data_IF_985961999424
#
_entry.id   IF_985961999424
#
_cell.length_a   1.000
_cell.length_b   1.000
_cell.length_c   1.000
_cell.angle_alpha   90.00
_cell.angle_beta   90.00
_cell.angle_gamma   90.00
#
_symmetry.space_group_name_H-M   'P 1'
#
loop_
_entity.id
_entity.type
_entity.pdbx_description
1 polymer ?
#
# COMPACT_ATOMS: atom_id res chain seq x y z
N UNK A 1 -2.42 -4.32 -10.59
CA UNK A 1 -3.23 -4.03 -9.53
C UNK A 1 -2.54 -4.19 -8.18
N UNK A 2 -2.16 -2.68 -7.24
CA UNK A 2 -1.25 -3.34 -6.37
C UNK A 2 -2.32 -4.58 -5.43
N UNK A 3 -1.59 -4.75 -4.96
CA UNK A 3 -1.64 -6.14 -4.12
C UNK A 3 -0.82 -6.26 -3.00
N UNK A 4 -2.18 -5.33 -1.47
CA UNK A 4 -2.17 -5.33 -0.39
C UNK A 4 -1.29 -6.34 0.69
N UNK A 5 -0.49 -6.60 1.61
CA UNK A 5 0.07 -7.79 2.23
C UNK A 5 0.01 -7.80 3.59
N UNK A 6 -0.74 -6.19 3.92
CA UNK A 6 -1.09 -5.55 5.13
C UNK A 6 -1.98 -6.85 6.20
N UNK A 7 -2.78 -7.57 5.97
CA UNK A 7 -3.79 -8.92 6.44
C UNK A 7 -2.60 -9.74 7.16
N UNK A 8 -2.78 -9.94 8.71
CA UNK A 8 -1.97 -10.87 9.32
C UNK A 8 -3.18 -12.27 9.08
N UNK A 9 -2.07 -13.29 8.85
CA UNK A 9 -2.83 -14.55 8.60
C UNK A 9 -2.48 -15.30 9.59
N UNK A 10 -1.49 -15.20 10.43
CA UNK A 10 -0.74 -16.04 11.52
C UNK A 10 0.11 -14.87 12.36
N UNK A 11 -0.10 -15.53 13.52
CA UNK A 11 0.11 -15.10 14.74
C UNK A 11 1.96 -14.80 14.51
N UNK A 12 2.96 -15.06 13.88
CA UNK A 12 4.03 -15.17 13.38
C UNK A 12 4.32 -14.22 12.32
N UNK A 13 3.68 -13.06 11.59
CA UNK A 13 3.73 -12.59 10.85
C UNK A 13 3.50 -11.36 11.06
N UNK A 14 4.56 -10.54 10.52
CA UNK A 14 5.22 -9.06 11.25
C UNK A 14 3.45 -8.24 11.51
N UNK A 15 3.14 -7.47 12.17
CA UNK A 15 1.84 -6.38 11.87
C UNK A 15 2.90 -5.54 11.12
N UNK A 16 2.89 -4.99 10.08
CA UNK A 16 3.42 -3.99 9.46
C UNK A 16 2.36 -2.64 9.05
N UNK A 17 1.21 -2.84 9.90
CA UNK A 17 0.03 -1.75 9.13
C UNK A 17 -0.04 -1.38 10.42
N UNK A 18 -0.73 -1.72 11.85
CA UNK A 18 -0.79 -1.19 12.92
C UNK A 18 0.05 0.29 13.34
N UNK A 19 1.85 -0.11 13.07
CA UNK A 19 2.74 1.00 13.40
C UNK A 19 2.43 2.56 12.31
N UNK A 20 2.22 1.43 11.18
CA UNK A 20 2.33 2.69 10.28
C UNK A 20 0.78 3.15 9.55
N UNK A 21 -0.34 2.96 10.62
CA UNK A 21 -1.52 3.45 9.96
C UNK A 21 -1.82 4.33 9.61
N UNK A 22 -1.64 5.51 10.67
CA UNK A 22 -1.22 7.56 10.23
C UNK A 22 -0.13 7.72 9.16
N UNK A 23 0.70 7.35 8.68
CA UNK A 23 1.20 7.29 7.67
C UNK A 23 0.83 7.80 6.53
N UNK A 24 1.06 8.30 5.66
CA UNK A 24 1.05 8.43 4.31
C UNK A 24 0.81 7.54 3.25
N UNK A 25 0.48 6.73 2.65
CA UNK A 25 0.28 6.13 1.84
C UNK A 25 0.96 6.32 0.47
N UNK A 26 2.24 6.21 -0.03
CA UNK A 26 3.09 6.51 -0.96
C UNK A 26 2.73 5.41 -2.23
N UNK A 27 2.87 5.65 -3.28
CA UNK A 27 3.07 4.89 -4.86
C UNK A 27 4.08 4.91 -5.15
N UNK A 28 5.01 4.44 -5.91
CA UNK A 28 6.24 4.62 -6.60
C UNK A 28 6.20 3.62 -7.52
N UNK A 29 6.38 3.90 -8.48
CA UNK A 29 7.41 3.24 -9.74
C UNK A 29 8.71 2.09 -9.43
N UNK A 30 8.91 1.29 -10.16
CA UNK A 30 9.70 0.29 -9.83
C UNK A 30 11.30 1.09 -9.92
N UNK A 31 11.22 2.23 -10.74
CA UNK A 31 12.38 3.32 -10.87
C UNK A 31 12.51 4.31 -9.96
N UNK A 32 11.33 4.08 -8.93
CA UNK A 32 11.56 5.08 -7.70
C UNK A 32 10.81 6.54 -7.91
N UNK A 33 10.02 6.85 -8.86
CA UNK A 33 9.17 7.54 -8.86
C UNK A 33 7.72 7.74 -8.19
N UNK A 34 7.91 8.93 -7.72
CA UNK A 34 6.79 8.94 -6.77
C UNK A 34 5.33 9.28 -7.99
N UNK A 35 4.81 8.26 -7.88
CA UNK A 35 3.09 8.24 -8.31
C UNK A 35 2.21 8.71 -8.13
N UNK A 36 1.91 8.62 -7.08
CA UNK A 36 0.69 9.20 -5.99
C UNK A 36 1.08 9.54 -4.37
N UNK A 37 0.41 10.06 -3.90
CA UNK A 37 0.49 10.27 -2.41
C UNK A 37 -0.87 10.55 -1.72
N UNK A 38 -1.39 9.44 -0.73
CA UNK A 38 -2.47 9.43 0.05
C UNK A 38 -2.57 9.96 1.36
N UNK A 39 -3.66 10.90 1.83
CA UNK A 39 -3.34 11.22 3.19
C UNK A 39 -4.18 10.07 3.75
N UNK A 40 -3.68 9.57 5.20
CA UNK A 40 -4.09 8.25 6.54
C UNK A 40 -5.51 9.05 6.55
N UNK A 41 -6.49 8.25 6.46
CA UNK A 41 -7.84 8.38 7.06
C UNK A 41 -8.16 8.76 8.76
N UNK A 42 -8.78 9.40 9.11
CA UNK A 42 -8.99 10.13 10.46
C UNK A 42 -8.62 8.93 11.42
N UNK A 43 -9.15 7.39 10.81
CA UNK A 43 -8.73 6.45 11.65
C UNK A 43 -7.74 5.13 11.59
N UNK A 44 -7.26 5.91 10.69
CA UNK A 44 -5.83 5.38 9.87
C UNK A 44 -6.47 4.25 9.37
N UNK A 45 -5.36 3.80 8.37
CA UNK A 45 -5.46 2.89 7.15
C UNK A 45 -5.95 1.29 7.99
N UNK A 46 -6.84 0.49 7.05
CA UNK A 46 -6.86 -0.56 7.42
C UNK A 46 -6.85 -1.49 6.10
N UNK A 47 -6.66 -3.03 5.99
CA UNK A 47 -6.15 -3.90 5.33
C UNK A 47 -7.61 -3.39 4.52
N UNK A 48 -9.20 -3.80 4.61
CA UNK A 48 -9.85 -3.27 3.81
C UNK A 48 -9.91 -1.91 3.00
N UNK A 49 -9.39 -1.14 3.60
CA UNK A 49 -9.81 0.20 2.73
C UNK A 49 -8.59 0.55 1.79
N UNK A 50 -7.37 -0.32 1.88
CA UNK A 50 -5.85 -0.05 1.07
C UNK A 50 -6.81 -1.02 -0.21
N UNK A 51 -7.51 -2.32 -0.14
CA UNK A 51 -7.97 -2.76 -1.01
C UNK A 51 -8.97 -2.58 -1.84
N UNK A 52 -9.80 -1.48 -0.89
CA UNK A 52 -10.70 -0.74 -1.63
C UNK A 52 -10.16 0.48 -2.42
N UNK A 53 -9.34 1.22 -2.20
CA UNK A 53 -8.67 2.25 -2.82
C UNK A 53 -7.93 1.89 -3.92
N UNK A 54 -7.15 0.65 -3.69
CA UNK A 54 -6.43 0.07 -5.14
C UNK A 54 -7.33 -0.64 -6.26
N UNK A 55 -8.22 -0.47 -6.19
CA UNK A 55 -9.52 -0.21 -6.99
C UNK A 55 -10.00 0.82 -8.05
N UNK A 56 -9.40 2.20 -7.28
CA UNK A 56 -9.46 3.32 -8.21
C UNK A 56 -7.77 3.50 -8.80
N UNK A 57 -7.14 2.97 -8.46
CA UNK A 57 -5.83 3.15 -9.46
C UNK A 57 -5.96 2.76 -10.70
N UNK A 58 -4.99 3.86 -11.62
CA UNK A 58 -4.46 3.76 -12.87
C UNK A 58 -4.30 2.31 -13.27
N UNK A 59 -4.77 1.90 -14.46
CA UNK A 59 -4.72 0.20 -14.79
C UNK A 59 -3.30 0.19 -15.44
N UNK A 60 -2.70 1.13 -15.98
CA UNK A 60 -1.28 1.81 -16.03
C UNK A 60 -0.38 0.76 -14.96
N UNK A 61 -0.33 1.31 -14.33
CA UNK A 61 0.85 0.99 -13.07
C UNK A 61 0.88 -0.74 -12.66
N UNK A 62 -0.42 -1.56 -13.11
CA UNK A 62 -0.06 -2.57 -13.28
C UNK A 62 0.38 -3.48 -14.52
N UNK A 63 1.00 -2.47 -15.87
CA UNK A 63 1.93 -2.39 -16.86
C UNK A 63 3.47 -2.07 -16.49
N UNK A 64 2.96 -0.91 -15.86
CA UNK A 64 4.12 -0.52 -15.95
C UNK A 64 5.19 -0.90 -14.15
N UNK A 65 4.66 -1.64 -13.11
CA UNK A 65 5.28 -1.66 -12.00
C UNK A 65 5.02 -0.70 -11.17
N UNK A 66 4.85 -0.54 -10.12
CA UNK A 66 4.56 -0.37 -8.60
C UNK A 66 4.33 -0.64 -7.23
N UNK A 67 5.21 -0.15 -6.76
CA UNK A 67 5.07 -0.12 -5.01
C UNK A 67 4.52 0.77 -4.31
N UNK A 68 3.76 0.04 -2.78
CA UNK A 68 3.11 1.14 -1.97
C UNK A 68 3.54 0.71 -0.68
N UNK A 69 4.05 1.99 -0.09
CA UNK A 69 4.56 2.07 1.20
C UNK A 69 3.32 2.78 1.94
N UNK A 70 3.59 2.70 2.96
CA UNK A 70 2.70 3.79 4.04
C UNK A 70 4.13 4.78 5.00
N UNK A 71 4.16 5.61 4.83
CA UNK A 71 5.73 6.21 5.33
C UNK A 71 6.68 5.38 4.42
N UNK A 72 8.11 4.48 5.16
CA UNK A 72 8.79 3.76 4.48
C UNK A 72 8.59 2.62 4.82
N UNK A 73 7.63 2.22 4.92
CA UNK A 73 7.06 1.00 5.33
C UNK A 73 6.52 0.59 3.96
N UNK A 74 7.13 -1.03 3.23
CA UNK A 74 6.92 -1.75 2.36
C UNK A 74 5.59 -2.32 2.70
N UNK A 75 4.18 -1.72 1.96
CA UNK A 75 2.64 -2.93 1.90
C UNK A 75 2.22 -3.05 1.02
N UNK A 76 2.56 -3.24 -0.16
CA UNK A 76 2.50 -4.32 -1.11
C UNK A 76 3.10 -3.66 -2.26
N UNK A 77 2.83 -4.57 -3.80
CA UNK A 77 3.11 -3.64 -4.69
C UNK A 77 2.47 -4.69 -6.17
N UNK A 78 2.70 -4.53 -7.10
CA UNK A 78 1.75 -5.25 -8.39
C UNK A 78 2.34 -6.69 -8.81
N UNK A 79 3.73 -6.59 -8.24
CA UNK A 79 4.60 -7.78 -8.76
C UNK A 79 4.35 -9.07 -7.52
N UNK A 80 3.39 -9.17 -6.42
CA UNK A 80 3.22 -9.86 -5.89
C UNK A 80 1.63 -10.84 -5.65
#
# INVERSE_FOLDING_TARGET
MIRFITDIKSPQEPDILTPNRFNQLLIVSLEGQLLATYNAPMNGWTHDVLVRLSRLFPQQWGYCGADALLGDQFVGSTEI
#
